data_IF_294679505644
#
_entry.id   IF_294679505644
#
_cell.length_a   1.000
_cell.length_b   1.000
_cell.length_c   1.000
_cell.angle_alpha   90.00
_cell.angle_beta   90.00
_cell.angle_gamma   90.00
#
_symmetry.space_group_name_H-M   'P 1'
#
loop_
_entity.id
_entity.type
_entity.pdbx_description
1 polymer ?
#
# COMPACT_ATOMS: atom_id res chain seq x y z
N UNK A 1 -11.51 19.42 -7.83
CA UNK A 1 -11.28 18.32 -6.86
C UNK A 1 -9.62 18.99 -5.85
N UNK A 2 -9.62 18.05 -4.63
CA UNK A 2 -8.29 18.51 -3.76
C UNK A 2 -7.65 18.79 -4.33
N UNK A 3 -6.94 18.22 -5.26
CA UNK A 3 -5.57 17.98 -5.93
C UNK A 3 -5.89 18.64 -7.34
N UNK A 4 -6.86 19.47 -7.46
CA UNK A 4 -6.80 20.21 -8.90
C UNK A 4 -5.56 20.92 -9.43
N UNK A 5 -4.72 20.69 -10.45
CA UNK A 5 -3.28 21.89 -10.64
C UNK A 5 -2.40 21.10 -10.00
N UNK A 6 -2.45 20.32 -9.42
CA UNK A 6 -1.31 18.75 -8.93
C UNK A 6 -1.24 17.92 -10.21
N UNK A 7 0.10 18.01 -10.41
CA UNK A 7 1.13 17.02 -11.36
C UNK A 7 2.21 15.49 -10.66
N UNK A 8 1.35 14.76 -11.47
CA UNK A 8 2.27 13.59 -10.72
C UNK A 8 2.82 12.57 -11.93
N UNK A 9 3.91 12.76 -11.46
CA UNK A 9 4.80 11.48 -12.77
C UNK A 9 4.93 10.34 -11.90
N UNK A 10 4.46 9.01 -12.36
CA UNK A 10 4.33 8.53 -11.88
C UNK A 10 4.93 7.08 -12.69
N UNK A 11 6.32 6.51 -12.32
CA UNK A 11 7.12 5.62 -12.44
C UNK A 11 7.07 3.86 -12.21
N UNK A 12 5.92 3.84 -11.42
CA UNK A 12 5.65 3.01 -10.56
C UNK A 12 5.60 1.41 -11.62
N UNK A 13 5.61 0.87 -11.11
CA UNK A 13 4.58 -0.38 -11.93
C UNK A 13 3.76 -1.81 -10.96
N UNK A 14 3.24 -2.26 -11.28
CA UNK A 14 2.32 -2.96 -10.70
C UNK A 14 1.51 -2.53 -9.23
N UNK A 15 1.48 -3.58 -8.47
CA UNK A 15 -0.22 -2.81 -7.53
C UNK A 15 0.03 -1.80 -6.31
N UNK A 16 1.34 -1.73 -5.58
CA UNK A 16 1.42 -0.85 -4.59
C UNK A 16 1.58 0.46 -5.64
N UNK A 17 2.35 1.08 -6.26
CA UNK A 17 2.64 2.59 -6.77
C UNK A 17 0.94 2.46 -7.87
N UNK A 18 0.85 1.92 -8.69
CA UNK A 18 -0.15 2.10 -9.37
C UNK A 18 -2.05 2.32 -8.47
N UNK A 19 -1.49 2.06 -6.92
CA UNK A 19 -2.92 2.32 -6.39
C UNK A 19 -2.20 3.48 -5.47
N UNK A 20 -1.46 3.83 -5.07
CA UNK A 20 -1.07 5.25 -4.59
C UNK A 20 -1.33 6.50 -5.58
N UNK A 21 -1.18 6.41 -6.76
CA UNK A 21 -1.29 7.10 -8.06
C UNK A 21 -2.84 6.99 -8.24
N UNK A 22 -3.43 6.26 -8.60
CA UNK A 22 -4.76 6.16 -8.62
C UNK A 22 -5.45 7.08 -7.29
N UNK A 23 -5.27 6.94 -6.35
CA UNK A 23 -5.80 7.76 -5.17
C UNK A 23 -5.62 9.34 -5.67
N UNK A 24 -4.29 9.73 -5.78
CA UNK A 24 -3.75 10.81 -6.26
C UNK A 24 -4.83 11.18 -7.77
N UNK A 25 -5.17 10.61 -8.73
CA UNK A 25 -5.74 10.77 -9.47
C UNK A 25 -7.42 11.08 -9.39
N UNK A 26 -7.73 9.96 -8.94
CA UNK A 26 -8.92 10.21 -7.78
C UNK A 26 -9.75 11.74 -7.32
N UNK A 27 -8.42 12.18 -6.62
CA UNK A 27 -8.41 13.51 -5.88
C UNK A 27 -8.68 14.56 -6.90
N UNK A 28 -7.90 14.02 -7.98
CA UNK A 28 -8.46 15.27 -9.15
C UNK A 28 -6.89 15.84 -9.96
N UNK A 29 -5.50 14.97 -9.42
CA UNK A 29 -4.43 15.18 -9.71
C UNK A 29 -4.41 14.53 -11.34
N UNK A 30 -3.63 15.72 -12.12
CA UNK A 30 -3.06 15.29 -13.38
C UNK A 30 -1.76 14.43 -13.39
N UNK A 31 -2.56 13.18 -13.18
CA UNK A 31 -0.89 11.94 -12.95
C UNK A 31 -0.33 11.48 -15.01
N UNK A 32 0.70 11.54 -14.75
CA UNK A 32 1.46 11.05 -16.39
C UNK A 32 1.88 10.38 -15.43
N UNK A 33 1.34 8.43 -16.26
CA UNK A 33 2.38 7.43 -16.26
C UNK A 33 3.40 7.28 -17.15
N UNK A 34 4.42 7.01 -16.43
CA UNK A 34 5.80 7.28 -17.51
C UNK A 34 6.06 5.74 -17.64
N UNK A 35 6.84 5.14 -18.77
CA UNK A 35 6.73 3.47 -18.74
C UNK A 35 7.50 3.28 -19.88
N UNK A 36 8.25 2.42 -20.16
CA UNK A 36 9.55 2.19 -20.84
C UNK A 36 9.18 1.66 -22.10
N UNK A 37 9.55 1.92 -23.23
CA UNK A 37 9.47 1.54 -24.61
C UNK A 37 9.06 -0.16 -24.41
N UNK A 38 8.52 -0.42 -25.58
CA UNK A 38 7.90 -1.93 -26.17
C UNK A 38 6.88 -2.60 -24.75
N UNK A 39 7.28 -2.93 -24.22
CA UNK A 39 5.91 -3.50 -23.11
C UNK A 39 5.33 -2.67 -22.19
N UNK A 40 5.85 -1.66 -21.92
CA UNK A 40 5.14 -0.80 -20.95
C UNK A 40 5.41 -1.40 -18.93
N UNK A 41 4.44 -1.15 -18.63
CA UNK A 41 3.97 -1.75 -17.36
C UNK A 41 3.62 -2.80 -17.81
N UNK A 42 3.95 -4.59 -16.88
CA UNK A 42 3.87 -5.79 -17.90
C UNK A 42 2.74 -5.58 -16.81
N UNK A 43 2.31 -5.42 -16.16
CA UNK A 43 0.63 -5.63 -15.65
C UNK A 43 -0.45 -5.36 -16.46
N UNK A 44 -0.03 -4.74 -17.84
CA UNK A 44 -0.72 -4.81 -19.13
C UNK A 44 -1.57 -6.20 -19.32
N UNK A 45 -0.59 -7.04 -19.57
CA UNK A 45 -0.81 -8.72 -19.61
C UNK A 45 -1.33 -9.56 -18.89
N UNK A 46 -1.45 -9.06 -17.43
CA UNK A 46 -2.14 -10.05 -16.31
C UNK A 46 -3.48 -10.09 -17.19
N UNK A 47 -3.47 -11.63 -16.84
CA UNK A 47 -5.21 -11.91 -17.03
C UNK A 47 -6.10 -11.67 -15.59
N UNK A 48 -6.93 -11.26 -15.61
CA UNK A 48 -7.90 -11.74 -16.89
C UNK A 48 -7.40 -10.38 -17.72
N UNK A 49 -8.15 -10.56 -19.33
CA UNK A 49 -8.23 -9.76 -20.25
C UNK A 49 -9.43 -9.57 -20.70
N UNK A 50 -9.76 -8.06 -20.97
CA UNK A 50 -11.16 -7.74 -21.50
C UNK A 50 -10.58 -7.01 -22.95
N UNK A 51 -10.85 -7.81 -24.24
CA UNK A 51 -10.63 -6.90 -25.58
C UNK A 51 -9.34 -6.98 -25.78
N UNK A 52 -8.54 -8.13 -24.78
CA UNK A 52 -7.03 -8.07 -24.79
C UNK A 52 -6.31 -6.95 -23.80
N UNK A 53 -6.80 -6.77 -23.05
CA UNK A 53 -6.41 -5.36 -22.02
C UNK A 53 -6.36 -5.96 -20.72
N UNK A 54 -5.53 -6.26 -19.87
CA UNK A 54 -5.29 -6.66 -18.68
C UNK A 54 -6.92 -5.75 -18.06
N UNK A 55 -7.74 -6.42 -17.08
CA UNK A 55 -9.09 -5.82 -15.91
C UNK A 55 -8.14 -5.20 -14.91
N UNK A 56 -6.52 -5.76 -14.54
CA UNK A 56 -6.66 -5.10 -13.14
C UNK A 56 -5.89 -4.37 -13.60
N UNK A 57 -5.05 -3.90 -15.01
CA UNK A 57 -4.22 -2.58 -15.10
C UNK A 57 -5.26 -1.53 -15.27
N UNK A 58 -6.53 -1.71 -15.81
CA UNK A 58 -7.47 -0.49 -16.03
C UNK A 58 -8.01 -0.50 -15.00
N UNK A 59 -8.07 -1.44 -13.60
CA UNK A 59 -8.85 -0.67 -12.18
C UNK A 59 -8.24 0.10 -12.13
N UNK A 60 -6.73 -0.63 -11.98
CA UNK A 60 -5.50 0.69 -10.98
C UNK A 60 -4.72 1.74 -12.01
N UNK A 61 -5.52 1.77 -13.00
CA UNK A 61 -4.89 3.15 -13.84
C UNK A 61 -5.70 3.73 -14.35
N UNK A 62 -7.47 3.99 -14.20
CA UNK A 62 -8.26 4.63 -14.32
C UNK A 62 -7.74 6.50 -14.25
N UNK A 63 -8.11 7.22 -15.05
CA UNK A 63 -7.33 9.17 -14.51
C UNK A 63 -6.50 8.89 -14.70
N UNK A 64 -5.77 8.07 -15.50
CA UNK A 64 -4.02 8.54 -15.81
C UNK A 64 -3.28 9.01 -17.26
N UNK A 65 -2.70 9.70 -17.55
CA UNK A 65 -1.94 9.89 -18.37
C UNK A 65 -0.78 8.39 -18.95
N UNK A 66 -1.04 8.05 -20.16
CA UNK A 66 0.23 7.20 -20.38
C UNK A 66 0.84 7.85 -21.19
N UNK A 67 2.24 8.04 -20.39
CA UNK A 67 3.73 7.91 -21.76
C UNK A 67 4.72 7.87 -21.96
N UNK A 68 5.01 6.68 -22.79
CA UNK A 68 6.25 5.97 -23.08
C UNK A 68 7.39 6.84 -23.46
N UNK A 69 8.21 6.43 -22.80
CA UNK A 69 9.62 7.14 -22.39
C UNK A 69 11.11 6.32 -22.36
N UNK A 70 12.42 6.26 -22.92
CA UNK A 70 12.85 5.64 -22.44
C UNK A 70 14.04 6.51 -21.69
N UNK A 71 14.30 6.42 -20.31
CA UNK A 71 14.69 6.49 -19.40
C UNK A 71 16.16 6.29 -18.97
N UNK A 72 16.20 5.02 -20.28
CA UNK A 72 17.92 4.70 -20.53
C UNK A 72 18.85 5.42 -20.99
N UNK A 73 18.09 6.25 -22.35
CA UNK A 73 18.45 7.04 -23.26
C UNK A 73 18.90 8.52 -22.20
N UNK A 74 19.92 9.08 -22.46
CA UNK A 74 19.84 10.59 -22.16
C UNK A 74 18.88 11.51 -22.42
N UNK A 75 18.18 11.67 -23.80
CA UNK A 75 17.40 12.23 -24.31
C UNK A 75 15.99 12.03 -23.35
N UNK A 76 15.69 10.67 -23.04
CA UNK A 76 14.73 10.72 -22.27
C UNK A 76 14.73 11.25 -20.67
N UNK A 77 16.03 11.28 -20.16
CA UNK A 77 16.41 11.42 -18.65
C UNK A 77 16.18 12.94 -18.93
N UNK A 78 16.81 13.46 -19.45
CA UNK A 78 16.32 15.19 -19.93
C UNK A 78 14.87 15.61 -20.14
N UNK A 79 14.83 14.62 -21.12
CA UNK A 79 12.96 15.04 -20.90
C UNK A 79 11.99 14.83 -19.56
N UNK A 80 12.65 13.64 -18.80
CA UNK A 80 11.92 13.79 -17.63
C UNK A 80 12.44 14.68 -16.63
N UNK A 81 13.43 15.12 -16.58
CA UNK A 81 14.15 16.40 -16.13
C UNK A 81 13.15 17.67 -15.55
N UNK A 82 13.18 17.38 -17.37
CA UNK A 82 12.20 19.10 -17.61
C UNK A 82 10.78 18.77 -17.64
N UNK A 83 10.37 17.89 -17.41
CA UNK A 83 8.83 17.26 -16.97
C UNK A 83 8.71 17.52 -15.03
N UNK A 84 9.96 16.92 -14.63
CA UNK A 84 10.49 17.34 -12.86
C UNK A 84 10.07 18.14 -12.70
N UNK A 85 10.87 20.03 -13.28
CA UNK A 85 10.52 21.23 -12.93
C UNK A 85 9.23 21.63 -12.86
N UNK A 86 8.52 20.94 -13.42
CA UNK A 86 6.64 21.86 -13.82
C UNK A 86 5.86 20.13 -12.80
N UNK A 87 6.48 19.46 -12.19
CA UNK A 87 6.01 18.44 -11.29
C UNK A 87 5.60 18.68 -9.91
N UNK A 88 4.54 18.12 -9.47
CA UNK A 88 4.61 18.43 -7.68
C UNK A 88 4.99 17.04 -6.90
N UNK A 89 4.94 15.86 -7.67
CA UNK A 89 5.18 14.60 -7.64
C UNK A 89 5.62 13.71 -7.98
N UNK A 90 6.86 13.02 -8.11
CA UNK A 90 7.20 11.88 -8.82
C UNK A 90 6.95 10.38 -8.07
N UNK A 91 6.44 9.83 -8.10
CA UNK A 91 6.23 8.42 -7.79
C UNK A 91 7.41 7.33 -8.27
N UNK A 92 7.70 6.50 -7.24
CA UNK A 92 8.44 5.82 -7.86
C UNK A 92 8.64 4.53 -7.65
N UNK A 93 8.49 2.81 -7.92
CA UNK A 93 9.11 1.96 -7.39
C UNK A 93 9.77 1.04 -7.71
N UNK A 94 11.34 1.67 -7.94
CA UNK A 94 12.25 1.01 -8.33
C UNK A 94 13.10 0.54 -6.97
N UNK A 95 14.23 -0.36 -7.12
CA UNK A 95 14.74 -0.41 -6.09
C UNK A 95 15.78 0.19 -5.70
N UNK A 96 16.59 0.22 -4.07
CA UNK A 96 17.04 1.42 -3.96
C UNK A 96 18.57 1.90 -4.85
N UNK A 97 18.93 2.94 -5.11
CA UNK A 97 19.92 3.51 -6.06
C UNK A 97 19.65 3.00 -7.45
N UNK A 98 18.70 2.39 -8.05
CA UNK A 98 18.04 2.65 -9.83
C UNK A 98 17.93 4.17 -9.77
N UNK A 99 17.12 5.01 -9.26
CA UNK A 99 17.15 5.98 -9.68
C UNK A 99 18.48 6.96 -9.66
N UNK A 100 19.13 6.82 -8.82
CA UNK A 100 20.90 7.54 -9.25
C UNK A 100 21.29 7.05 -10.03
N UNK A 101 21.61 5.75 -10.72
CA UNK A 101 21.98 5.14 -11.49
C UNK A 101 21.61 5.78 -12.57
N UNK A 102 20.34 6.22 -13.14
CA UNK A 102 19.75 6.74 -14.11
C UNK A 102 19.89 8.09 -14.16
N UNK A 103 20.32 8.61 -13.19
CA UNK A 103 20.67 10.47 -13.15
C UNK A 103 19.36 10.99 -12.23
N UNK A 104 18.19 10.33 -11.86
CA UNK A 104 17.10 10.81 -11.96
C UNK A 104 16.74 10.83 -10.24
N UNK A 105 17.40 10.38 -9.30
CA UNK A 105 17.71 10.93 -7.92
C UNK A 105 17.52 11.44 -7.18
N UNK A 106 16.84 11.63 -5.90
CA UNK A 106 16.35 12.95 -5.03
C UNK A 106 17.39 14.22 -5.37
N UNK A 107 18.91 14.00 -4.99
CA UNK A 107 19.55 15.07 -5.04
C UNK A 107 19.51 15.49 -6.23
N UNK A 108 19.44 14.74 -7.39
CA UNK A 108 19.06 16.00 -8.63
C UNK A 108 17.83 16.15 -8.80
N UNK A 109 16.95 15.76 -8.71
CA UNK A 109 15.64 16.32 -8.74
C UNK A 109 15.14 17.26 -8.09
N UNK A 110 15.53 17.18 -6.66
CA UNK A 110 15.50 18.67 -5.80
C UNK A 110 16.33 19.82 -6.09
N UNK A 111 17.16 19.57 -6.85
CA UNK A 111 18.06 21.00 -7.49
C UNK A 111 17.21 21.16 -8.65
N UNK A 112 16.49 20.59 -9.00
CA UNK A 112 15.79 21.15 -10.99
C UNK A 112 14.47 21.98 -10.21
N UNK A 113 14.08 21.02 -8.98
CA UNK A 113 12.75 21.51 -8.37
C UNK A 113 12.66 21.55 -6.72
N UNK A 114 12.90 22.78 -5.85
CA UNK A 114 13.07 22.47 -4.75
C UNK A 114 11.62 22.45 -4.22
N UNK A 115 10.73 22.38 -4.32
CA UNK A 115 9.70 22.06 -4.05
C UNK A 115 8.79 20.48 -4.68
N UNK A 116 9.78 19.82 -5.42
CA UNK A 116 9.24 18.39 -5.54
C UNK A 116 9.01 17.60 -4.11
N UNK A 117 7.80 16.64 -4.19
CA UNK A 117 7.60 15.52 -3.38
C UNK A 117 7.91 14.43 -3.90
N UNK A 118 9.59 13.54 -4.07
CA UNK A 118 9.65 12.31 -4.55
C UNK A 118 9.37 11.14 -3.48
N UNK A 119 8.30 10.54 -3.57
CA UNK A 119 8.02 9.41 -3.02
C UNK A 119 8.54 7.69 -3.66
N UNK A 120 9.35 7.36 -2.80
CA UNK A 120 9.60 5.59 -2.86
C UNK A 120 9.31 5.14 -2.51
N UNK A 121 8.25 3.71 -2.95
CA UNK A 121 7.58 2.98 -2.47
C UNK A 121 8.45 1.25 -2.86
N UNK A 122 8.62 0.86 -1.47
CA UNK A 122 9.88 -0.51 -1.81
C UNK A 122 9.27 -1.36 -0.56
N UNK A 123 9.75 -2.28 -0.63
CA UNK A 123 9.53 -3.61 -0.08
C UNK A 123 9.97 -3.42 1.80
N UNK A 124 11.10 -2.51 1.71
CA UNK A 124 12.01 -2.98 3.02
C UNK A 124 12.41 -1.40 3.07
N UNK A 125 12.23 -0.16 2.44
CA UNK A 125 13.28 0.79 2.35
C UNK A 125 14.10 0.80 1.39
N UNK A 126 14.85 2.18 1.79
CA UNK A 126 15.31 3.06 0.68
C UNK A 126 17.01 2.01 1.67
N UNK A 127 17.05 1.90 2.89
CA UNK A 127 18.03 1.42 3.48
C UNK A 127 17.79 0.10 4.36
N UNK A 128 18.85 -0.15 5.29
CA UNK A 128 19.37 -1.42 6.11
C UNK A 128 19.23 -2.76 5.07
N UNK A 129 19.86 -3.65 5.84
CA UNK A 129 20.59 -5.27 5.34
C UNK A 129 19.11 -5.52 4.48
N UNK A 130 17.69 -5.21 4.24
CA UNK A 130 16.90 -5.68 3.45
C UNK A 130 16.69 -5.06 2.15
N UNK A 131 17.20 -3.97 1.89
CA UNK A 131 17.05 -2.59 1.44
C UNK A 131 17.23 -3.22 -0.49
N UNK A 132 17.70 -4.28 -0.50
CA UNK A 132 18.07 -4.96 -1.99
C UNK A 132 17.53 -6.52 -2.27
N UNK A 133 17.02 -7.26 -1.36
CA UNK A 133 15.90 -8.33 -1.54
C UNK A 133 14.72 -7.87 -1.84
N UNK A 134 14.56 -9.02 -2.89
CA UNK A 134 13.05 -9.26 -3.39
C UNK A 134 12.04 -9.59 -2.91
N UNK A 135 10.59 -9.40 -2.65
CA UNK A 135 9.90 -9.49 -2.10
C UNK A 135 8.35 -9.22 -2.44
N UNK A 136 7.52 -9.49 -1.89
CA UNK A 136 5.70 -9.57 -2.43
C UNK A 136 5.47 -9.27 -1.39
N UNK A 137 3.86 -9.03 -1.47
CA UNK A 137 3.13 -8.55 -0.45
C UNK A 137 2.93 -9.53 0.97
N UNK A 138 3.15 -11.19 1.06
CA UNK A 138 3.18 -12.23 1.83
C UNK A 138 4.56 -11.74 2.51
N UNK A 139 5.44 -11.75 1.76
CA UNK A 139 7.10 -11.61 2.53
C UNK A 139 7.07 -10.55 3.86
N UNK A 140 6.12 -9.23 3.00
CA UNK A 140 6.24 -8.11 3.58
C UNK A 140 5.40 -8.52 5.13
N UNK A 141 4.15 -9.19 4.95
CA UNK A 141 3.31 -9.76 5.77
C UNK A 141 4.05 -10.30 7.17
N UNK A 142 4.97 -11.30 6.46
CA UNK A 142 5.49 -12.62 7.08
C UNK A 142 6.28 -11.48 7.92
N UNK A 143 7.33 -10.90 7.60
CA UNK A 143 8.54 -10.12 9.17
C UNK A 143 7.63 -9.05 9.16
N UNK A 144 6.31 -8.70 8.97
CA UNK A 144 5.63 -7.62 9.47
C UNK A 144 4.93 -8.09 11.18
N UNK A 145 4.96 -9.51 10.97
CA UNK A 145 4.38 -10.47 12.30
C UNK A 145 2.81 -10.77 11.89
N UNK A 146 2.03 -9.90 11.03
CA UNK A 146 0.94 -9.73 10.68
C UNK A 146 0.35 -11.11 10.13
N UNK A 147 1.02 -11.50 9.22
CA UNK A 147 0.33 -13.25 8.69
C UNK A 147 0.65 -14.24 9.80
N UNK A 148 0.81 -14.34 10.59
CA UNK A 148 1.55 -15.24 12.27
C UNK A 148 -0.22 -15.44 12.64
N UNK A 149 -0.75 -14.18 12.90
CA UNK A 149 -1.90 -13.80 13.40
C UNK A 149 -2.98 -14.79 12.07
N UNK A 150 -2.71 -14.71 11.56
CA UNK A 150 -3.88 -14.89 10.30
C UNK A 150 -3.85 -16.74 9.74
N UNK A 151 -4.39 -17.18 11.50
CA UNK A 151 -4.15 -18.68 11.58
C UNK A 151 -5.53 -18.68 12.00
N UNK A 152 -6.21 -20.06 12.26
CA UNK A 152 -6.83 -20.83 13.14
C UNK A 152 -5.73 -21.72 14.23
N UNK A 153 -6.36 -21.73 15.31
CA UNK A 153 -5.99 -22.47 16.54
C UNK A 153 -5.56 -24.12 16.18
N UNK A 154 -4.18 -24.20 16.05
CA UNK A 154 -3.40 -25.78 15.26
C UNK A 154 -3.69 -25.00 14.08
N UNK A 155 -3.44 -24.26 13.20
CA UNK A 155 -3.47 -24.73 11.67
C UNK A 155 -2.09 -23.75 11.58
N UNK A 156 -1.75 -23.59 10.22
CA UNK A 156 -0.80 -22.61 9.82
C UNK A 156 -1.01 -21.20 9.66
N UNK A 157 -0.23 -20.46 9.23
CA UNK A 157 -0.92 -19.17 8.51
C UNK A 157 -1.12 -19.41 6.81
N UNK A 158 -2.33 -18.23 6.73
CA UNK A 158 -2.71 -18.64 5.26
C UNK A 158 -2.45 -17.76 4.83
N UNK A 159 -2.35 -17.25 3.23
CA UNK A 159 -2.41 -15.69 2.80
C UNK A 159 -3.51 -15.00 2.61
N UNK A 160 -3.98 -13.83 3.06
CA UNK A 160 -5.02 -12.88 2.83
C UNK A 160 -5.07 -12.83 1.61
N UNK A 161 -6.69 -12.94 1.08
CA UNK A 161 -7.37 -12.24 -0.27
C UNK A 161 -7.00 -11.01 -0.99
N UNK A 162 -6.70 -10.21 0.15
CA UNK A 162 -6.05 -8.90 -0.34
C UNK A 162 -4.81 -8.73 0.03
N UNK A 163 -4.20 -7.62 -0.62
CA UNK A 163 -2.37 -7.41 -0.21
C UNK A 163 -2.39 -5.96 0.86
N UNK A 164 -2.54 -6.54 1.66
CA UNK A 164 -2.43 -5.28 2.92
C UNK A 164 -1.33 -4.90 2.98
N UNK A 165 0.06 -5.31 2.77
CA UNK A 165 1.39 -4.75 2.46
C UNK A 165 1.52 -3.82 1.18
N UNK A 166 0.85 -4.38 0.40
CA UNK A 166 1.09 -3.54 -1.04
C UNK A 166 0.09 -2.24 -1.09
N UNK A 167 -0.79 -2.80 -0.72
CA UNK A 167 -2.18 -2.02 -1.02
C UNK A 167 -1.98 -0.98 0.05
N UNK A 168 -2.24 -1.38 1.32
CA UNK A 168 -2.43 -0.49 2.70
C UNK A 168 -1.18 -0.02 2.98
N UNK A 169 -0.31 -1.19 3.53
CA UNK A 169 0.78 -0.52 3.68
C UNK A 169 1.98 0.69 2.52
N UNK A 170 2.01 0.00 1.74
CA UNK A 170 2.98 0.83 0.47
C UNK A 170 1.97 2.04 -0.04
N UNK A 171 0.79 1.20 -0.88
CA UNK A 171 0.39 2.47 -1.82
C UNK A 171 -0.58 3.22 -0.73
N UNK A 172 -1.43 3.33 0.14
CA UNK A 172 -1.91 4.02 0.36
C UNK A 172 -1.37 5.00 1.86
N UNK A 173 -0.50 4.01 2.31
CA UNK A 173 0.49 4.71 2.92
C UNK A 173 1.45 5.75 2.49
N UNK A 174 1.68 5.74 1.18
CA UNK A 174 2.72 6.45 0.15
C UNK A 174 1.63 7.52 -0.01
N UNK A 175 0.47 7.28 -0.26
CA UNK A 175 -0.93 8.65 -0.82
C UNK A 175 -0.85 9.14 0.56
N UNK A 176 -1.27 8.90 1.37
CA UNK A 176 -1.20 9.65 2.23
C UNK A 176 0.19 10.22 3.01
N UNK A 177 1.44 9.94 2.97
CA UNK A 177 2.76 10.66 2.97
C UNK A 177 2.82 11.49 2.09
N UNK A 178 2.33 11.72 0.65
CA UNK A 178 2.35 12.41 -0.62
C UNK A 178 1.44 13.78 0.21
N UNK A 179 0.36 13.21 0.45
CA UNK A 179 -0.73 14.99 0.92
C UNK A 179 0.03 15.32 2.07
N UNK A 180 0.53 14.61 3.29
CA UNK A 180 1.07 15.36 3.97
C UNK A 180 2.22 16.32 3.64
N UNK A 181 3.44 16.12 2.86
CA UNK A 181 3.80 16.22 2.04
C UNK A 181 3.80 18.11 1.12
N UNK A 182 2.57 17.35 0.21
CA UNK A 182 1.72 18.29 -0.44
C UNK A 182 1.52 19.84 0.45
N UNK A 183 0.69 19.47 1.32
CA UNK A 183 -0.26 20.31 2.21
C UNK A 183 1.23 20.99 3.27
N UNK A 184 2.88 20.55 3.40
CA UNK A 184 3.75 21.44 3.78
C UNK A 184 3.89 22.33 2.89
N UNK A 185 4.76 21.76 1.32
CA UNK A 185 4.29 22.33 0.35
C UNK A 185 3.64 23.67 -0.22
N UNK A 186 1.66 23.88 0.27
CA UNK A 186 1.54 24.41 0.10
C UNK A 186 1.65 25.50 1.16
N UNK A 187 2.19 25.44 2.02
CA UNK A 187 2.04 26.45 3.79
C UNK A 187 3.58 27.32 2.92
N UNK A 188 4.16 26.60 2.19
CA UNK A 188 5.51 27.74 2.14
C UNK A 188 6.12 26.82 2.50
N UNK A 189 6.67 25.23 2.57
CA UNK A 189 7.72 24.18 2.72
C UNK A 189 8.05 24.09 1.44
N UNK A 190 9.35 23.43 1.63
CA UNK A 190 10.44 22.25 0.55
C UNK A 190 9.66 21.56 0.24
N UNK A 191 10.22 21.28 -0.92
CA UNK A 191 9.78 19.71 -1.13
C UNK A 191 10.23 18.37 -0.47
N UNK A 192 10.24 17.41 -0.48
CA UNK A 192 10.47 16.31 0.40
C UNK A 192 10.86 14.93 -0.26
N UNK A 193 11.52 14.41 0.10
CA UNK A 193 11.91 12.53 -0.21
C UNK A 193 11.52 11.81 0.83
N UNK A 194 9.94 10.82 0.36
CA UNK A 194 9.39 10.15 1.13
C UNK A 194 10.17 8.79 1.01
N UNK A 195 10.39 7.73 1.81
CA UNK A 195 10.87 6.53 1.89
C UNK A 195 9.64 5.48 2.85
N UNK A 196 8.87 4.95 1.60
CA UNK A 196 7.94 4.26 1.88
C UNK A 196 8.04 2.94 1.88
N UNK A 197 8.33 2.24 3.12
CA UNK A 197 8.29 0.40 3.34
C UNK A 197 7.07 -0.08 3.24
N UNK A 198 6.81 -0.99 2.42
CA UNK A 198 5.60 -2.00 2.21
C UNK A 198 5.57 -2.87 3.75
N UNK A 199 6.55 -3.12 4.23
CA UNK A 199 6.87 -3.77 5.96
C UNK A 199 6.56 -3.13 6.83
N UNK A 200 7.01 -1.96 6.97
CA UNK A 200 7.19 -0.93 7.90
C UNK A 200 5.42 -0.27 8.37
N UNK A 201 4.69 -0.18 6.93
CA UNK A 201 3.59 0.08 6.90
C UNK A 201 2.57 -1.07 7.05
N UNK A 202 3.14 -2.33 6.70
CA UNK A 202 2.07 -3.46 7.75
C UNK A 202 2.57 -3.49 8.72
N UNK A 203 3.77 -3.40 9.39
CA UNK A 203 4.19 -3.43 11.16
C UNK A 203 3.14 -1.96 11.84
N UNK A 204 3.14 -1.14 10.90
CA UNK A 204 2.73 -0.01 11.72
C UNK A 204 0.57 -0.31 11.83
N UNK A 205 0.16 -1.17 11.18
CA UNK A 205 -1.05 -1.66 11.74
C UNK A 205 -0.98 -2.69 12.98
N UNK A 206 -0.16 -3.45 13.09
CA UNK A 206 -0.07 -4.27 14.15
C UNK A 206 -0.14 -3.46 15.40
N UNK A 207 0.01 -2.00 15.64
CA UNK A 207 0.09 -1.97 16.85
C UNK A 207 -1.04 -2.33 18.12
N UNK A 208 -1.86 -2.79 17.36
CA UNK A 208 -3.10 -3.22 18.68
C UNK A 208 -2.61 -4.66 19.29
N UNK A 209 -2.40 -5.55 18.34
CA UNK A 209 -1.81 -7.18 18.91
C UNK A 209 -0.17 -6.72 19.22
N UNK A 210 0.46 -5.88 19.01
CA UNK A 210 1.84 -5.82 19.35
C UNK A 210 1.83 -5.16 20.77
N UNK A 211 0.90 -4.25 20.65
CA UNK A 211 0.88 -3.57 22.10
C UNK A 211 0.40 -4.67 22.99
N UNK A 212 0.11 -5.73 22.98
CA UNK A 212 -0.53 -6.88 23.64
C UNK A 212 0.61 -7.56 24.07
N UNK A 213 1.68 -7.81 22.82
CA UNK A 213 2.81 -8.38 23.01
C UNK A 213 3.67 -7.85 23.85
N UNK A 214 3.54 -6.79 24.01
CA UNK A 214 4.93 -5.97 25.04
C UNK A 214 4.33 -5.85 26.35
N UNK A 215 3.06 -6.11 26.58
CA UNK A 215 2.26 -6.27 27.84
C UNK A 215 2.71 -7.54 28.53
N UNK A 216 2.35 -8.13 27.71
CA UNK A 216 2.33 -9.53 28.33
C UNK A 216 3.57 -10.37 28.27
N UNK A 217 4.57 -9.74 27.55
CA UNK A 217 6.25 -10.58 27.59
C UNK A 217 6.22 -11.61 26.50
N UNK A 218 4.75 -11.94 25.76
CA UNK A 218 5.01 -13.44 24.79
C UNK A 218 4.53 -12.80 23.80
N UNK A 219 4.87 -13.90 23.02
CA UNK A 219 4.18 -14.56 21.62
C UNK A 219 2.88 -14.69 21.54
N UNK A 220 1.65 -13.94 20.85
CA UNK A 220 0.23 -14.28 20.99
C UNK A 220 0.23 -15.35 19.50
N UNK A 221 -0.12 -16.35 20.46
CA UNK A 221 -0.70 -17.86 19.34
C UNK A 221 -1.70 -17.19 18.53
N UNK A 222 -2.30 -17.29 17.19
CA UNK A 222 -3.34 -17.43 16.49
C UNK A 222 -4.27 -17.80 16.96
N UNK A 223 -5.44 -16.94 16.96
CA UNK A 223 -6.52 -17.02 17.57
C UNK A 223 -6.99 -16.78 18.99
N UNK A 224 -5.98 -16.48 19.47
CA UNK A 224 -5.73 -16.28 21.54
C UNK A 224 -5.80 -14.60 21.57
N UNK A 225 -6.21 -13.16 20.27
CA UNK A 225 -5.81 -12.09 20.30
C UNK A 225 -7.54 -12.00 20.27
N UNK A 226 -8.02 -11.01 21.23
CA UNK A 226 -9.41 -10.79 21.20
C UNK A 226 -9.73 -10.46 20.39
N UNK A 227 -9.89 -9.44 18.86
CA UNK A 227 -10.16 -9.39 17.49
C UNK A 227 -10.01 -10.89 16.83
N UNK A 228 -9.25 -12.08 17.29
CA UNK A 228 -9.45 -12.67 16.20
C UNK A 228 -9.91 -14.10 16.43
N UNK A 229 -10.76 -13.89 17.15
CA UNK A 229 -11.72 -15.73 17.49
C UNK A 229 -11.30 -15.67 19.06
N UNK A 230 -10.90 -15.14 19.86
CA UNK A 230 -10.49 -15.72 20.95
C UNK A 230 -11.93 -15.74 21.92
N UNK A 231 -12.89 -15.03 21.53
CA UNK A 231 -13.87 -15.08 22.55
C UNK A 231 -14.96 -14.83 21.24
N UNK A 232 -15.94 -15.79 22.25
CA UNK A 232 -17.74 -16.35 21.29
C UNK A 232 -18.43 -14.99 20.82
N UNK A 233 -18.04 -13.63 21.39
CA UNK A 233 -18.58 -12.42 20.70
C UNK A 233 -17.63 -11.72 19.27
N UNK A 234 -16.58 -12.41 19.01
CA UNK A 234 -16.33 -11.88 18.10
C UNK A 234 -15.36 -12.96 16.88
N UNK A 235 -16.01 -13.83 16.40
CA UNK A 235 -15.84 -14.60 15.32
C UNK A 235 -16.65 -15.08 14.32
N UNK A 236 -16.54 -15.84 13.28
CA UNK A 236 -16.93 -16.37 12.28
C UNK A 236 -17.65 -17.93 12.50
N UNK A 237 -18.69 -18.03 12.26
CA UNK A 237 -19.66 -19.27 12.53
C UNK A 237 -20.57 -19.56 11.30
N UNK A 238 -20.61 -20.99 11.00
CA UNK A 238 -21.39 -21.84 10.21
C UNK A 238 -22.84 -21.86 10.61
N UNK A 239 -23.48 -21.51 9.81
CA UNK A 239 -25.42 -21.68 10.17
C UNK A 239 -25.79 -23.09 9.11
N UNK A 240 -26.87 -23.27 9.70
CA UNK A 240 -27.52 -24.50 9.52
C UNK A 240 -27.45 -24.50 7.64
N UNK A 241 -27.70 -23.38 6.88
CA UNK A 241 -27.82 -23.65 5.46
C UNK A 241 -26.11 -23.63 4.77
N UNK A 242 -25.48 -24.04 5.60
CA UNK A 242 -24.18 -24.00 5.09
C UNK A 242 -23.02 -22.78 4.83
N UNK A 243 -24.25 -21.52 5.08
CA UNK A 243 -23.28 -20.06 4.68
C UNK A 243 -22.73 -19.54 6.29
N UNK A 244 -21.83 -18.79 6.15
CA UNK A 244 -21.36 -18.20 7.32
C UNK A 244 -21.49 -16.57 7.56
N UNK A 245 -22.01 -16.84 8.80
CA UNK A 245 -22.14 -15.43 10.05
C UNK A 245 -20.88 -15.06 10.47
N UNK A 246 -20.56 -13.48 10.50
CA UNK A 246 -19.62 -12.94 11.10
C UNK A 246 -20.48 -12.32 12.86
N UNK A 247 -19.91 -12.89 13.94
CA UNK A 247 -19.96 -12.08 15.06
C UNK A 247 -18.89 -11.10 15.25
N UNK A 248 -19.57 -9.43 16.10
CA UNK A 248 -18.64 -8.52 16.52
C UNK A 248 -19.24 -7.86 17.42
N UNK A 249 -19.57 -8.61 18.45
CA UNK A 249 -20.48 -8.21 19.69
C UNK A 249 -19.67 -8.06 20.74
N UNK A 250 -18.87 -7.08 20.44
CA UNK A 250 -17.58 -6.78 21.89
C UNK A 250 -18.31 -6.15 23.43
N UNK A 251 -19.26 -5.43 23.02
CA UNK A 251 -19.46 -4.64 24.27
C UNK A 251 -21.21 -5.74 24.98
N UNK A 252 -20.90 -5.39 25.99
CA UNK A 252 -21.80 -6.46 26.92
C UNK A 252 -23.34 -6.11 26.36
N UNK A 253 -23.54 -4.95 26.06
CA UNK A 253 -24.92 -4.80 25.49
C UNK A 253 -25.54 -5.23 23.86
N UNK A 254 -24.47 -5.44 23.03
CA UNK A 254 -24.92 -5.83 22.66
C UNK A 254 -24.43 -7.64 22.41
N UNK A 255 -23.70 -8.09 23.53
CA UNK A 255 -23.72 -9.35 23.41
C UNK A 255 -24.88 -9.84 24.06
N UNK A 256 -25.15 -9.18 25.33
CA UNK A 256 -26.87 -9.51 25.82
C UNK A 256 -27.66 -9.71 24.66
N UNK A 257 -28.02 -8.25 23.84
CA UNK A 257 -28.86 -8.48 22.68
C UNK A 257 -28.92 -10.14 21.78
N UNK A 258 -27.58 -10.10 21.48
CA UNK A 258 -27.27 -11.38 20.15
C UNK A 258 -27.89 -12.71 21.22
N UNK A 259 -27.39 -12.79 22.72
CA UNK A 259 -27.80 -14.00 23.52
C UNK A 259 -29.37 -14.02 23.57
N UNK A 260 -30.01 -12.90 23.78
CA UNK A 260 -31.49 -12.79 23.87
C UNK A 260 -32.18 -13.33 22.49
N UNK A 261 -31.81 -12.66 21.29
CA UNK A 261 -31.98 -12.77 19.63
C UNK A 261 -31.67 -14.62 19.30
N UNK A 262 -30.93 -14.90 20.17
CA UNK A 262 -30.57 -16.76 20.24
C UNK A 262 -31.52 -17.42 21.06
N UNK A 263 -32.07 -17.32 21.86
CA UNK A 263 -32.85 -17.62 22.74
C UNK A 263 -32.15 -18.27 23.41
N UNK A 264 -30.88 -17.48 24.26
CA UNK A 264 -29.60 -17.82 25.32
C UNK A 264 -29.73 -17.06 26.27
N UNK A 265 -30.23 -16.44 26.82
CA UNK A 265 -30.02 -15.70 28.04
C UNK A 265 -29.43 -16.26 29.20
N UNK A 266 -28.75 -17.45 29.03
CA UNK A 266 -27.59 -18.37 29.72
C UNK A 266 -26.42 -17.79 29.57
N UNK A 267 -26.17 -17.34 28.66
CA UNK A 267 -24.59 -17.03 27.83
C UNK A 267 -24.44 -15.25 28.29
N UNK A 268 -25.38 -14.66 28.65
CA UNK A 268 -24.81 -13.43 29.17
C UNK A 268 -23.77 -13.43 30.63
#
# INVERSE_FOLDING_TARGET
MALDGVRVLDLTRLLPGAFCSLLLADMGADVIKVEPPGSGDYMRWYPPLIDGQSALFNALNRNKRSLVLNLKSEAGRELFKEMARGADVVVEGNRPGVMDRLELGWSILRELNPRLVMCAITGYGQSGPWAQRAGHDLNYMALAGALSLNARAGEGPHPLAVQVADIGGGGQGAALAILGALLEVSRGGSGRFLDVSMTDGAFSWMAVPFSQVQTEGRRIPPSEHRLTGKYACYGVYECADGRFMSVAALEPKFWGALCEALERPDMV
#
